data_IF_674142427275
#
_entry.id   IF_674142427275
#
_cell.length_a   1.000
_cell.length_b   1.000
_cell.length_c   1.000
_cell.angle_alpha   90.00
_cell.angle_beta   90.00
_cell.angle_gamma   90.00
#
_symmetry.space_group_name_H-M   'P 1'
#
loop_
_entity.id
_entity.type
_entity.pdbx_description
1 polymer ?
#
# COMPACT_ATOMS: atom_id res chain seq x y z
N UNK A 1 57.19 45.70 -23.17
CA UNK A 1 56.44 44.86 -22.21
C UNK A 1 55.21 44.64 -22.10
N UNK A 2 54.17 44.07 -23.16
CA UNK A 2 52.69 43.76 -23.14
C UNK A 2 52.31 43.23 -22.05
N UNK A 3 51.74 44.01 -20.77
CA UNK A 3 50.36 43.29 -20.06
C UNK A 3 49.40 42.66 -20.49
N UNK A 4 49.30 41.23 -20.61
CA UNK A 4 48.00 40.80 -20.78
C UNK A 4 47.17 40.43 -19.73
N UNK A 5 46.22 40.92 -19.86
CA UNK A 5 44.92 40.56 -18.55
C UNK A 5 43.78 39.75 -18.99
N UNK A 6 43.97 38.49 -18.12
CA UNK A 6 43.26 37.68 -18.38
C UNK A 6 42.34 37.70 -17.48
N UNK A 7 41.08 38.37 -18.08
CA UNK A 7 39.46 38.05 -17.78
C UNK A 7 38.99 36.77 -17.62
N UNK A 8 38.81 36.70 -16.60
CA UNK A 8 38.26 35.27 -15.74
C UNK A 8 36.65 35.46 -16.16
N UNK A 9 36.09 34.61 -16.85
CA UNK A 9 34.64 35.03 -16.80
C UNK A 9 33.99 33.97 -16.05
N UNK A 10 33.28 34.47 -14.78
CA UNK A 10 32.54 33.39 -13.70
C UNK A 10 31.37 33.10 -14.16
N UNK A 11 30.99 32.17 -15.23
CA UNK A 11 29.59 31.16 -15.54
C UNK A 11 28.75 31.14 -14.29
N UNK A 12 27.64 31.98 -13.80
CA UNK A 12 26.89 31.95 -13.23
C UNK A 12 25.89 30.87 -13.39
N UNK A 13 25.79 29.50 -12.96
CA UNK A 13 24.66 28.18 -13.06
C UNK A 13 23.33 28.56 -12.54
N UNK A 14 22.61 29.89 -13.15
CA UNK A 14 21.06 29.52 -12.68
C UNK A 14 20.66 28.51 -12.65
N UNK A 15 21.01 27.97 -10.55
CA UNK A 15 19.56 26.74 -10.24
C UNK A 15 18.30 27.52 -10.35
N UNK A 16 17.78 26.74 -11.07
CA UNK A 16 16.24 27.34 -11.64
C UNK A 16 15.40 26.20 -10.05
N UNK A 17 15.13 27.10 -9.07
CA UNK A 17 14.24 26.29 -7.93
C UNK A 17 13.39 25.04 -9.37
N UNK A 18 13.56 23.99 -9.07
CA UNK A 18 12.50 22.77 -9.87
C UNK A 18 11.24 23.23 -8.82
N UNK A 19 10.44 24.10 -8.96
CA UNK A 19 8.86 24.04 -8.52
C UNK A 19 8.66 22.23 -8.40
N UNK A 20 8.69 21.94 -6.97
CA UNK A 20 8.07 20.17 -7.42
C UNK A 20 6.24 20.43 -7.43
N UNK A 21 5.85 20.04 -8.43
CA UNK A 21 4.28 19.51 -9.23
C UNK A 21 3.73 19.21 -7.53
N UNK A 22 2.98 20.42 -7.25
CA UNK A 22 1.84 20.12 -6.28
C UNK A 22 0.51 19.26 -6.78
N UNK A 23 0.28 18.17 -5.94
CA UNK A 23 -0.40 17.05 -6.31
C UNK A 23 -1.88 17.74 -5.71
N UNK A 24 -2.77 18.06 -7.19
CA UNK A 24 -4.01 17.94 -6.49
C UNK A 24 -5.00 16.99 -6.76
N UNK A 25 -5.87 16.66 -5.80
CA UNK A 25 -6.82 15.72 -6.00
C UNK A 25 -8.77 16.29 -6.24
N UNK A 26 -8.86 15.57 -6.99
CA UNK A 26 -10.58 15.78 -7.25
C UNK A 26 -11.43 14.74 -7.43
N UNK A 27 -12.29 14.84 -6.26
CA UNK A 27 -13.68 13.82 -6.36
C UNK A 27 -13.84 13.28 -7.40
N UNK A 28 -13.49 11.95 -7.63
CA UNK A 28 -14.84 11.50 -9.32
C UNK A 28 -16.19 10.95 -8.62
N UNK A 29 -15.96 10.33 -7.41
CA UNK A 29 -17.46 9.36 -7.33
C UNK A 29 -16.97 8.79 -5.76
N UNK A 30 -18.17 8.39 -5.20
CA UNK A 30 -18.10 7.86 -4.10
C UNK A 30 -19.03 6.72 -4.04
N UNK A 31 -18.63 5.30 -3.55
CA UNK A 31 -19.73 4.64 -3.85
C UNK A 31 -21.04 4.76 -2.62
N UNK A 32 -21.88 3.95 -2.22
CA UNK A 32 -22.42 3.43 -1.11
C UNK A 32 -22.14 2.66 -0.25
N UNK A 33 -22.05 3.19 1.23
CA UNK A 33 -21.87 2.77 2.39
C UNK A 33 -22.23 1.42 2.44
N UNK A 34 -21.66 0.86 1.82
CA UNK A 34 -22.77 -0.95 2.21
C UNK A 34 -21.10 -1.81 2.47
N UNK A 35 -20.24 -1.76 2.31
CA UNK A 35 -19.10 -2.04 3.01
C UNK A 35 -18.60 -2.25 4.27
N UNK A 36 -17.94 -2.97 4.75
CA UNK A 36 -18.08 -3.72 6.05
C UNK A 36 -16.31 -3.86 6.23
N UNK A 37 -15.94 -2.67 7.03
CA UNK A 37 -14.73 -2.40 7.21
C UNK A 37 -13.45 -2.95 5.54
N UNK A 38 -13.82 -1.61 4.93
CA UNK A 38 -13.31 -2.22 3.99
C UNK A 38 -11.82 -1.70 3.78
N UNK A 39 -10.95 -2.44 3.51
CA UNK A 39 -9.45 -2.58 4.34
C UNK A 39 -8.73 -2.32 3.07
N UNK A 40 -8.92 -2.94 1.66
CA UNK A 40 -7.76 -2.63 0.27
C UNK A 40 -8.89 -2.81 -0.91
N UNK A 41 -8.16 -2.23 -1.67
CA UNK A 41 -8.48 -2.11 -3.23
C UNK A 41 -7.67 -2.56 -4.35
N UNK A 42 -7.97 -3.52 -5.10
CA UNK A 42 -7.43 -3.57 -6.13
C UNK A 42 -8.02 -3.45 -7.47
N UNK A 43 -7.28 -3.91 -8.90
CA UNK A 43 -7.73 -3.32 -9.70
C UNK A 43 -7.85 -4.52 -11.18
N UNK A 44 -8.51 -5.05 -11.71
CA UNK A 44 -8.20 -5.89 -12.56
C UNK A 44 -8.51 -5.42 -13.50
N UNK A 45 -7.29 -5.16 -14.58
CA UNK A 45 -7.30 -4.42 -15.83
C UNK A 45 -7.56 -5.11 -16.89
N UNK A 46 -7.97 -5.87 -17.07
CA UNK A 46 -8.13 -7.08 -18.17
C UNK A 46 -9.93 -6.93 -17.75
N UNK A 47 -10.15 -7.01 -16.90
CA UNK A 47 -12.00 -7.30 -16.81
C UNK A 47 -12.70 -6.03 -16.87
N UNK A 48 -11.48 -5.07 -16.30
CA UNK A 48 -12.22 -3.88 -15.78
C UNK A 48 -12.67 -3.28 -14.40
N UNK A 49 -12.61 -4.15 -13.52
CA UNK A 49 -13.52 -4.68 -12.32
C UNK A 49 -12.33 -4.16 -11.05
N UNK A 50 -12.38 -3.53 -9.80
CA UNK A 50 -12.54 -3.35 -8.91
C UNK A 50 -12.46 -4.13 -7.43
N UNK A 51 -12.16 -4.77 -7.26
CA UNK A 51 -12.17 -5.75 -5.94
C UNK A 51 -11.83 -4.84 -4.92
N UNK A 52 -12.64 -4.88 -3.79
CA UNK A 52 -12.41 -4.22 -2.28
C UNK A 52 -12.47 -5.67 -1.42
N UNK A 53 -11.75 -5.89 -0.01
CA UNK A 53 -11.36 -6.29 0.81
C UNK A 53 -12.51 -6.31 1.96
N UNK A 54 -13.14 -6.92 2.51
CA UNK A 54 -13.91 -6.53 3.70
C UNK A 54 -14.17 -7.88 4.92
N UNK A 55 -13.36 -6.63 6.13
CA UNK A 55 -12.85 -7.59 7.47
C UNK A 55 -13.91 -7.80 7.98
N UNK A 56 -14.96 -6.97 8.10
CA UNK A 56 -16.67 -7.14 8.77
C UNK A 56 -16.64 -7.71 10.00
N UNK A 57 -15.55 -7.05 11.04
CA UNK A 57 -15.71 -6.94 12.34
C UNK A 57 -14.34 -7.24 12.65
N UNK A 58 -14.07 -8.09 13.92
CA UNK A 58 -12.45 -7.87 14.46
C UNK A 58 -11.32 -8.48 13.45
N UNK A 59 -10.14 -7.49 13.39
CA UNK A 59 -9.33 -7.96 12.31
C UNK A 59 -8.43 -9.29 12.66
N UNK A 60 -9.01 -9.90 13.53
CA UNK A 60 -7.80 -11.38 13.93
C UNK A 60 -8.88 -12.50 14.24
N UNK A 61 -10.06 -11.99 14.05
CA UNK A 61 -11.43 -12.89 13.98
C UNK A 61 -10.88 -14.39 13.30
N UNK A 62 -11.32 -15.64 13.76
CA UNK A 62 -11.75 -16.51 12.97
C UNK A 62 -13.15 -16.63 12.51
N UNK A 63 -14.10 -16.70 11.76
CA UNK A 63 -14.97 -16.37 12.20
C UNK A 63 -15.76 -16.42 10.83
N UNK A 64 -15.34 -16.62 9.34
CA UNK A 64 -15.55 -16.72 8.31
C UNK A 64 -16.58 -15.63 7.76
N UNK A 65 -16.57 -14.83 8.23
CA UNK A 65 -17.84 -13.68 7.96
C UNK A 65 -17.01 -12.61 7.06
N UNK A 66 -15.39 -12.61 6.76
CA UNK A 66 -15.35 -11.65 5.93
C UNK A 66 -14.87 -11.81 4.01
N UNK A 67 -15.56 -11.22 3.08
CA UNK A 67 -15.57 -11.37 2.22
C UNK A 67 -14.99 -10.46 1.10
N UNK A 68 -14.97 -10.92 -0.39
CA UNK A 68 -14.43 -9.76 -1.30
C UNK A 68 -15.27 -8.80 -1.77
N UNK A 69 -15.68 -8.07 -2.25
CA UNK A 69 -16.67 -7.02 -3.08
C UNK A 69 -16.54 -6.87 -4.46
N UNK A 70 -17.42 -7.24 -5.42
CA UNK A 70 -16.67 -6.45 -6.75
C UNK A 70 -17.69 -5.11 -7.27
N UNK A 71 -16.88 -4.44 -7.37
CA UNK A 71 -17.15 -2.96 -8.30
C UNK A 71 -17.13 -2.74 -9.62
N UNK A 72 -17.66 -1.88 -10.02
CA UNK A 72 -17.79 -1.75 -11.65
C UNK A 72 -17.09 -0.09 -11.05
N UNK A 73 -16.38 0.26 -12.36
CA UNK A 73 -15.32 1.25 -12.43
C UNK A 73 -16.54 2.67 -11.95
N UNK A 74 -17.43 2.87 -11.83
CA UNK A 74 -18.23 4.50 -11.68
C UNK A 74 -18.69 3.74 -9.99
N UNK A 75 -18.02 2.66 -9.44
CA UNK A 75 -18.53 2.30 -7.91
C UNK A 75 -19.81 2.24 -7.74
N UNK A 76 -20.48 1.79 -8.69
CA UNK A 76 -21.77 0.59 -8.14
C UNK A 76 -21.01 -0.60 -7.75
N UNK A 77 -21.84 -0.85 -6.49
CA UNK A 77 -21.01 -2.48 -6.23
C UNK A 77 -22.36 -3.39 -7.01
N UNK A 78 -21.35 -3.89 -7.79
CA UNK A 78 -22.22 -5.26 -8.59
C UNK A 78 -22.22 -6.43 -7.92
N UNK A 79 -21.38 -6.97 -6.85
CA UNK A 79 -21.48 -7.66 -5.78
C UNK A 79 -21.12 -7.41 -4.90
N UNK A 80 -21.64 -7.45 -3.54
CA UNK A 80 -21.28 -6.82 -2.20
C UNK A 80 -20.32 -7.97 -1.78
N UNK A 81 -20.65 -9.35 -1.51
CA UNK A 81 -20.17 -10.71 -1.63
C UNK A 81 -19.75 -11.09 -2.17
N UNK A 82 -18.97 -11.18 -3.34
CA UNK A 82 -18.17 -12.07 -4.40
C UNK A 82 -17.99 -12.97 -4.28
N UNK A 83 -16.84 -13.00 -2.99
CA UNK A 83 -16.09 -13.94 -2.67
C UNK A 83 -16.84 -14.37 -1.02
N UNK A 84 -17.26 -15.08 -0.37
CA UNK A 84 -17.44 -14.94 1.30
C UNK A 84 -16.54 -16.29 1.92
N UNK A 85 -16.36 -16.65 3.04
CA UNK A 85 -16.39 -17.60 3.93
C UNK A 85 -14.45 -16.91 4.07
N UNK A 86 -14.05 -16.07 4.04
CA UNK A 86 -13.11 -15.52 4.32
C UNK A 86 -13.11 -14.84 6.30
N UNK A 87 -12.16 -15.06 6.51
CA UNK A 87 -11.85 -14.77 8.08
C UNK A 87 -12.16 -12.81 8.19
N UNK A 88 -11.14 -12.32 8.18
CA UNK A 88 -10.65 -10.90 8.08
C UNK A 88 -9.79 -10.49 6.81
N UNK A 89 -10.03 -10.73 5.48
CA UNK A 89 -9.22 -10.05 4.36
C UNK A 89 -8.73 -8.94 4.00
N UNK A 90 -7.38 -8.27 3.63
CA UNK A 90 -7.09 -7.30 3.84
C UNK A 90 -6.31 -7.28 2.51
N UNK A 91 -4.85 -6.78 2.54
CA UNK A 91 -4.33 -6.62 1.04
C UNK A 91 -4.79 -7.25 0.33
N UNK A 92 -4.20 -6.96 -0.81
CA UNK A 92 -4.61 -7.99 -2.58
C UNK A 92 -3.81 -7.15 -3.53
N UNK A 93 -3.37 -8.44 -4.43
CA UNK A 93 -2.57 -7.93 -5.42
C UNK A 93 -3.46 -8.97 -6.60
N UNK A 94 -3.00 -8.28 -8.19
CA UNK A 94 -3.14 -9.07 -8.79
C UNK A 94 -2.45 -9.66 -9.73
N UNK A 95 -2.49 -10.94 -10.06
CA UNK A 95 -1.28 -11.60 -11.27
C UNK A 95 -2.25 -12.45 -12.60
N UNK A 96 -1.92 -11.95 -13.75
CA UNK A 96 -3.55 -12.27 -14.51
C UNK A 96 -4.66 -12.77 -14.08
N UNK A 97 -4.91 -13.67 -13.94
CA UNK A 97 -6.48 -14.13 -13.39
C UNK A 97 -6.48 -14.82 -11.82
N UNK A 98 -5.49 -14.28 -10.84
CA UNK A 98 -5.30 -14.99 -9.75
C UNK A 98 -5.24 -13.75 -9.13
N UNK A 99 -5.96 -13.31 -8.08
CA UNK A 99 -6.49 -12.20 -7.20
C UNK A 99 -5.39 -13.44 -5.62
N UNK A 100 -4.22 -12.65 -5.48
CA UNK A 100 -3.94 -12.65 -4.42
C UNK A 100 -4.19 -11.71 -2.91
N UNK A 101 -4.60 -12.55 -1.67
CA UNK A 101 -5.57 -12.16 -0.36
C UNK A 101 -4.90 -12.22 0.81
N UNK A 102 -4.21 -11.58 1.53
CA UNK A 102 -4.15 -11.63 2.77
C UNK A 102 -5.37 -12.06 4.14
N UNK A 103 -5.19 -13.37 4.46
CA UNK A 103 -6.07 -13.44 5.40
C UNK A 103 -6.04 -13.64 7.07
N UNK A 104 -5.63 -13.19 7.77
CA UNK A 104 -4.56 -13.24 9.09
C UNK A 104 -3.37 -14.03 8.89
N UNK A 105 -3.54 -15.36 8.95
CA UNK A 105 -2.63 -15.96 8.96
C UNK A 105 -2.31 -16.50 7.45
N UNK A 106 -2.60 -16.56 6.20
CA UNK A 106 -2.99 -17.43 5.48
C UNK A 106 -2.69 -16.43 4.12
N UNK A 107 -2.25 -16.67 3.19
CA UNK A 107 -1.97 -16.14 1.61
C UNK A 107 -3.22 -16.86 0.64
N UNK A 108 -3.95 -16.65 0.60
CA UNK A 108 -5.12 -17.18 -0.65
C UNK A 108 -5.13 -16.87 -1.77
N UNK A 109 -5.38 -17.70 -2.69
CA UNK A 109 -5.42 -17.28 -4.26
C UNK A 109 -6.64 -18.02 -4.77
N UNK A 110 -7.12 -16.75 -5.03
CA UNK A 110 -8.88 -16.64 -6.40
C UNK A 110 -8.77 -16.94 -7.71
N UNK A 111 -9.17 -17.25 -7.80
CA UNK A 111 -9.24 -17.75 -9.54
C UNK A 111 -10.45 -16.88 -9.35
N UNK A 112 -9.83 -15.43 -10.41
CA UNK A 112 -11.25 -14.50 -10.86
C UNK A 112 -12.37 -14.81 -11.76
N UNK A 113 -11.82 -16.02 -12.58
CA UNK A 113 -12.68 -16.03 -13.40
C UNK A 113 -14.09 -17.01 -13.05
N UNK A 114 -13.71 -18.13 -11.93
CA UNK A 114 -14.51 -18.82 -11.73
C UNK A 114 -15.13 -18.25 -10.48
N UNK A 115 -14.27 -17.66 -9.29
CA UNK A 115 -14.82 -16.78 -8.33
C UNK A 115 -14.67 -17.87 -7.38
N UNK A 116 -13.95 -18.80 -7.39
CA UNK A 116 -13.11 -19.94 -6.33
C UNK A 116 -12.14 -19.56 -5.68
N UNK A 117 -11.95 -19.99 -4.29
CA UNK A 117 -10.69 -19.91 -3.90
C UNK A 117 -9.76 -21.43 -4.45
N UNK A 118 -8.71 -20.78 -4.71
CA UNK A 118 -8.29 -22.37 -5.02
C UNK A 118 -6.91 -22.89 -4.26
N UNK A 119 -6.31 -22.02 -3.55
CA UNK A 119 -4.98 -22.45 -2.64
C UNK A 119 -4.83 -21.46 -1.67
N UNK A 120 -4.79 -22.25 -0.31
CA UNK A 120 -3.87 -21.32 0.88
C UNK A 120 -2.87 -21.93 1.56
N UNK A 121 -2.36 -20.74 1.64
CA UNK A 121 -0.86 -21.12 2.14
C UNK A 121 -0.26 -20.24 3.61
N UNK A 122 -0.06 -21.39 4.52
CA UNK A 122 -0.62 -20.72 5.93
C UNK A 122 1.02 -20.35 6.45
N UNK A 123 0.92 -19.02 6.96
CA UNK A 123 2.12 -18.94 7.31
C UNK A 123 2.27 -19.20 9.28
N UNK A 124 3.02 -18.68 10.12
CA UNK A 124 3.38 -18.75 11.03
C UNK A 124 2.09 -18.70 12.07
N UNK A 125 1.32 -19.67 13.25
CA UNK A 125 0.03 -19.36 13.98
C UNK A 125 -0.07 -17.99 14.73
N UNK A 126 1.60 -16.50 14.68
CA UNK A 126 1.48 -15.86 15.33
C UNK A 126 1.43 -14.56 14.52
N UNK A 127 1.42 -14.66 13.15
CA UNK A 127 1.16 -13.85 11.87
C UNK A 127 0.36 -13.67 12.07
N UNK A 128 0.21 -11.85 11.81
CA UNK A 128 -0.69 -10.44 10.88
C UNK A 128 -0.09 -10.62 9.48
N UNK A 129 -0.66 -11.23 8.56
CA UNK A 129 -0.39 -11.09 6.95
C UNK A 129 -1.10 -9.40 6.67
N UNK A 130 -0.69 -8.54 6.51
CA UNK A 130 -1.59 -7.81 6.03
C UNK A 130 -1.34 -7.29 4.63
N UNK A 131 -0.29 -6.74 4.26
CA UNK A 131 -0.33 -6.46 2.83
C UNK A 131 0.34 -7.39 1.84
N UNK A 132 -0.09 -6.93 0.86
CA UNK A 132 0.91 -8.27 -0.83
C UNK A 132 0.78 -6.99 -1.81
N UNK A 133 2.40 -7.57 -2.42
CA UNK A 133 3.02 -7.03 -3.65
C UNK A 133 3.46 -7.85 -4.67
N UNK A 134 3.74 -7.34 -5.58
CA UNK A 134 4.10 -8.26 -6.38
C UNK A 134 4.96 -7.61 -7.66
N UNK A 135 6.53 -8.13 -6.98
CA UNK A 135 7.14 -8.10 -8.56
C UNK A 135 6.96 -8.19 -10.13
N UNK A 136 7.82 -7.26 -10.40
CA UNK A 136 8.06 -7.37 -12.62
C UNK A 136 8.23 -8.60 -12.75
N UNK A 137 9.09 -9.94 -11.91
CA UNK A 137 9.19 -11.20 -12.31
C UNK A 137 8.55 -12.09 -11.76
N UNK A 138 6.96 -11.43 -11.27
CA UNK A 138 6.19 -12.07 -10.66
C UNK A 138 6.14 -12.98 -9.30
N UNK A 139 7.25 -12.80 -8.31
CA UNK A 139 7.09 -12.89 -7.23
C UNK A 139 6.36 -12.28 -6.35
N UNK A 140 5.37 -12.95 -5.14
CA UNK A 140 4.84 -12.17 -4.21
C UNK A 140 5.79 -12.19 -3.19
N UNK A 141 5.37 -11.08 -2.60
CA UNK A 141 5.76 -10.78 -0.83
C UNK A 141 4.62 -10.02 -0.57
N UNK A 142 4.65 -10.49 1.17
CA UNK A 142 3.73 -9.88 1.82
C UNK A 142 4.40 -10.05 3.26
N UNK A 143 3.97 -8.54 4.26
CA UNK A 143 4.21 -7.91 4.86
C UNK A 143 3.47 -9.05 6.00
N UNK A 144 3.90 -8.87 7.11
CA UNK A 144 3.81 -9.55 8.31
C UNK A 144 3.58 -8.42 9.56
N UNK A 145 2.49 -8.08 9.86
CA UNK A 145 2.83 -6.47 10.98
C UNK A 145 3.08 -7.38 12.32
N UNK A 146 2.32 -8.50 12.96
CA UNK A 146 2.64 -9.27 13.94
C UNK A 146 4.12 -9.69 14.44
N UNK A 147 5.29 -9.76 13.40
CA UNK A 147 6.31 -10.51 13.78
C UNK A 147 7.46 -9.78 13.07
N UNK A 148 7.39 -8.38 12.68
CA UNK A 148 8.20 -7.72 11.89
C UNK A 148 9.19 -9.03 10.86
N UNK A 149 8.37 -9.45 9.75
CA UNK A 149 8.68 -9.97 9.12
C UNK A 149 7.79 -9.75 7.48
N UNK A 150 8.62 -9.85 6.38
CA UNK A 150 8.33 -10.11 5.22
C UNK A 150 8.50 -11.10 4.49
N UNK A 151 6.96 -11.89 4.01
CA UNK A 151 7.07 -13.46 3.59
C UNK A 151 6.87 -13.45 2.38
N UNK A 152 7.31 -14.40 1.24
CA UNK A 152 7.47 -14.23 -0.21
C UNK A 152 6.98 -15.94 -0.38
N UNK A 153 5.82 -15.81 -1.83
CA UNK A 153 5.60 -16.75 -1.83
C UNK A 153 6.44 -17.11 -3.63
N UNK A 154 7.12 -18.29 -3.12
CA UNK A 154 8.27 -19.03 -4.00
C UNK A 154 8.37 -20.19 -4.36
N UNK A 155 8.07 -20.90 -5.86
CA UNK A 155 8.07 -22.15 -5.82
C UNK A 155 6.77 -23.07 -5.25
N UNK A 156 5.73 -22.33 -5.18
CA UNK A 156 4.90 -23.02 -4.66
C UNK A 156 4.34 -23.12 -2.85
N UNK A 157 5.96 -22.63 -2.16
CA UNK A 157 5.84 -22.24 -0.89
C UNK A 157 6.03 -20.83 -0.18
N UNK A 158 5.01 -20.42 0.78
CA UNK A 158 5.21 -19.08 1.82
C UNK A 158 5.98 -19.30 2.66
N UNK A 159 7.39 -19.15 2.80
CA UNK A 159 8.61 -19.13 3.47
C UNK A 159 8.86 -17.47 3.69
N UNK A 160 9.46 -17.40 5.53
CA UNK A 160 10.13 -15.87 5.54
C UNK A 160 11.01 -15.86 4.29
N UNK A 161 11.15 -14.18 4.11
CA UNK A 161 12.10 -13.50 2.94
C UNK A 161 12.89 -13.09 3.99
N UNK A 162 12.59 -12.03 4.76
CA UNK A 162 13.20 -11.42 5.55
C UNK A 162 12.38 -11.13 7.22
N UNK A 163 13.75 -11.50 8.34
CA UNK A 163 12.78 -11.09 9.56
C UNK A 163 13.91 -10.33 10.15
N UNK A 164 13.33 -9.12 10.82
CA UNK A 164 14.20 -7.71 11.24
C UNK A 164 13.43 -6.57 12.36
N UNK A 165 13.43 -6.62 13.24
CA UNK A 165 13.49 -5.39 13.69
C UNK A 165 12.99 -4.24 13.44
N UNK A 166 13.68 -4.07 12.52
CA UNK A 166 13.99 -2.48 11.78
C UNK A 166 12.74 -2.46 10.77
N UNK A 167 11.96 -3.35 10.67
CA UNK A 167 10.90 -3.05 9.93
C UNK A 167 9.27 -2.25 10.59
N UNK A 168 9.54 -2.33 12.05
CA UNK A 168 8.62 -1.77 13.16
C UNK A 168 7.34 -1.75 12.81
N UNK A 169 6.71 -2.70 13.03
CA UNK A 169 6.01 -3.85 12.96
C UNK A 169 4.86 -3.28 10.96
N UNK A 170 5.57 -4.17 9.80
CA UNK A 170 5.70 -3.33 8.45
C UNK A 170 4.10 -3.95 7.85
N UNK A 171 3.72 -2.73 7.43
CA UNK A 171 1.67 -2.73 6.57
C UNK A 171 2.08 -2.71 5.81
N UNK A 172 1.85 -1.22 4.82
CA UNK A 172 1.74 -1.30 3.69
C UNK A 172 3.24 -1.48 2.60
N UNK A 173 2.88 -2.16 1.39
CA UNK A 173 3.59 -2.91 0.52
C UNK A 173 3.91 -2.29 -0.87
N UNK A 174 4.73 -1.96 -1.15
CA UNK A 174 5.06 -1.61 -2.92
C UNK A 174 6.22 -2.01 -2.87
N UNK A 175 6.30 -2.14 -4.86
CA UNK A 175 7.59 -2.85 -5.27
C UNK A 175 8.16 -2.30 -6.07
N UNK A 176 9.22 -1.59 -6.50
CA UNK A 176 9.79 -1.44 -7.61
C UNK A 176 10.69 -2.03 -8.12
N UNK A 177 11.51 -2.15 -9.83
CA UNK A 177 12.60 -2.27 -10.19
C UNK A 177 13.88 -2.57 -8.96
N UNK A 178 14.16 -1.52 -8.07
CA UNK A 178 15.18 -1.59 -7.32
C UNK A 178 14.88 -1.88 -6.24
N UNK A 179 13.76 -1.60 -5.28
CA UNK A 179 13.37 -1.78 -3.61
C UNK A 179 12.24 -2.22 -3.17
N UNK A 180 12.08 -3.06 -2.74
CA UNK A 180 10.37 -3.46 -1.92
C UNK A 180 10.75 -2.23 -1.02
N UNK A 181 9.55 -1.46 -0.64
CA UNK A 181 9.69 -0.31 -0.04
C UNK A 181 8.26 -0.68 0.77
N UNK A 182 8.45 -0.53 2.15
CA UNK A 182 7.75 -0.69 3.49
C UNK A 182 7.27 0.77 4.05
N UNK A 183 5.86 0.67 4.17
CA UNK A 183 4.89 1.59 5.62
C UNK A 183 5.21 0.76 6.59
N UNK A 184 5.75 1.42 7.67
CA UNK A 184 6.39 0.51 9.42
C UNK A 184 4.77 1.55 9.74
N UNK A 185 4.33 0.58 10.73
CA UNK A 185 2.81 1.06 11.73
C UNK A 185 3.68 2.29 12.53
N UNK A 186 5.10 1.33 12.81
CA UNK A 186 5.66 1.61 14.17
C UNK A 186 6.02 0.68 14.89
N UNK A 187 7.05 1.25 16.38
CA UNK A 187 6.95 -0.78 17.28
C UNK A 187 5.79 -0.50 18.56
N UNK A 188 4.63 -1.30 18.00
CA UNK A 188 3.58 -1.54 19.22
C UNK A 188 4.09 -1.81 20.41
N UNK A 189 3.28 -0.79 21.73
CA UNK A 189 3.41 -0.68 23.42
C UNK A 189 2.39 -1.36 23.38
N UNK A 190 0.91 -1.29 23.42
CA UNK A 190 0.00 -1.84 24.19
C UNK A 190 -1.01 -1.97 22.84
N UNK A 191 -1.27 -2.87 22.43
CA UNK A 191 -2.22 -3.69 21.57
C UNK A 191 -1.66 -2.88 19.97
N UNK A 192 -2.28 -1.58 19.53
CA UNK A 192 -2.44 -1.63 18.46
C UNK A 192 -1.21 0.03 18.40
N UNK A 193 -1.49 0.84 19.79
CA UNK A 193 -0.90 1.84 19.73
C UNK A 193 0.72 1.50 19.71
N UNK A 194 1.18 3.41 19.55
CA UNK A 194 2.82 2.86 19.35
C UNK A 194 3.11 4.60 20.24
N UNK A 195 4.02 4.71 20.57
CA UNK A 195 4.85 5.97 21.48
C UNK A 195 5.45 6.70 20.15
N UNK A 196 6.03 5.87 18.85
CA UNK A 196 6.81 6.61 17.85
C UNK A 196 5.78 5.69 16.94
N UNK A 197 5.14 7.03 15.84
CA UNK A 197 4.79 6.25 14.75
C UNK A 197 5.85 5.79 13.86
N UNK A 198 5.52 5.35 12.79
CA UNK A 198 6.44 4.59 11.96
C UNK A 198 6.98 5.53 10.44
N UNK A 199 7.67 5.05 9.64
CA UNK A 199 8.32 5.89 8.25
C UNK A 199 8.25 4.56 7.28
N UNK A 200 8.59 5.24 6.24
CA UNK A 200 8.71 4.66 4.81
C UNK A 200 10.28 4.08 4.94
N UNK A 201 10.36 2.47 4.30
CA UNK A 201 11.40 2.21 4.58
C UNK A 201 12.01 1.50 2.87
N UNK A 202 13.08 1.39 2.75
CA UNK A 202 13.31 0.82 1.51
C UNK A 202 14.27 -0.54 1.18
N UNK A 203 14.16 -1.76 1.01
CA UNK A 203 14.67 -2.68 0.75
C UNK A 203 14.93 -3.59 -0.05
N UNK A 204 16.22 -3.87 -0.40
CA UNK A 204 17.02 -4.17 -1.52
C UNK A 204 16.61 -5.67 -2.12
N UNK A 205 15.82 -6.03 -2.92
CA UNK A 205 15.57 -7.48 -2.62
C UNK A 205 16.96 -8.23 -3.13
N UNK A 206 18.08 -7.87 -3.63
CA UNK A 206 19.76 -8.52 -3.97
C UNK A 206 20.06 -9.20 -2.95
N UNK A 207 19.89 -8.07 -1.57
CA UNK A 207 21.35 -8.51 -0.42
C UNK A 207 19.96 -8.17 0.88
N UNK A 208 18.91 -7.98 0.97
CA UNK A 208 17.97 -7.39 1.35
C UNK A 208 18.75 -6.42 2.70
N UNK A 209 19.29 -5.66 2.21
CA UNK A 209 19.69 -4.30 3.12
C UNK A 209 18.30 -3.45 3.09
N UNK A 210 18.80 -3.01 4.37
CA UNK A 210 17.17 -2.03 5.09
C UNK A 210 18.06 -0.76 5.25
N UNK A 211 17.28 0.60 4.47
CA UNK A 211 17.95 1.89 4.56
C UNK A 211 16.10 2.47 4.55
N UNK A 212 16.59 3.78 5.42
CA UNK A 212 15.00 4.90 5.46
C UNK A 212 14.89 5.46 3.93
N UNK A 213 13.67 5.36 3.93
CA UNK A 213 13.03 6.49 2.62
C UNK A 213 13.76 7.88 3.35
N UNK A 214 13.98 8.73 2.59
CA UNK A 214 14.68 10.07 2.49
C UNK A 214 15.67 10.25 4.37
N UNK A 215 14.91 10.92 5.30
CA UNK A 215 15.35 11.28 6.33
C UNK A 215 15.54 10.05 7.40
N UNK A 216 14.03 9.03 7.38
CA UNK A 216 14.23 8.00 8.22
C UNK A 216 13.44 8.44 9.27
N UNK A 217 12.46 9.86 9.54
CA UNK A 217 11.59 10.52 10.22
C UNK A 217 10.33 9.91 10.45
N UNK A 218 9.82 9.84 11.34
CA UNK A 218 8.32 9.37 11.81
C UNK A 218 6.97 9.87 11.12
N UNK A 219 6.40 9.64 10.30
CA UNK A 219 5.47 10.10 9.78
C UNK A 219 3.80 9.90 10.09
N UNK A 220 3.79 8.66 10.03
CA UNK A 220 2.81 8.08 10.28
C UNK A 220 2.35 6.76 10.88
N UNK A 221 1.16 6.48 11.32
CA UNK A 221 0.53 4.54 11.64
C UNK A 221 0.23 4.15 9.89
N UNK A 222 1.31 3.83 9.05
CA UNK A 222 1.46 3.84 7.83
C UNK A 222 0.60 2.67 7.18
N UNK A 223 -0.43 2.42 6.46
CA UNK A 223 -1.09 1.63 5.77
C UNK A 223 -0.84 1.85 4.50
N UNK A 224 -1.81 1.96 3.31
CA UNK A 224 -1.72 2.20 2.04
C UNK A 224 -0.38 3.11 1.82
N UNK A 225 -0.04 2.14 0.34
CA UNK A 225 1.32 2.39 0.06
C UNK A 225 0.75 2.45 -1.53
N UNK A 226 1.29 3.92 -2.18
CA UNK A 226 1.80 3.30 -3.67
C UNK A 226 2.62 4.24 -4.43
N UNK A 227 2.94 4.27 -5.33
CA UNK A 227 4.15 5.52 -6.34
C UNK A 227 3.71 6.49 -6.83
N UNK A 228 4.05 7.51 -6.42
CA UNK A 228 3.03 8.93 -6.79
C UNK A 228 4.12 9.43 -7.85
N UNK A 229 5.32 9.69 -7.75
CA UNK A 229 6.43 10.21 -8.74
C UNK A 229 7.54 9.36 -9.10
N UNK A 230 8.80 9.67 -9.33
CA UNK A 230 9.91 8.93 -9.43
C UNK A 230 10.59 8.69 -8.41
N UNK A 231 10.78 9.29 -7.14
CA UNK A 231 11.10 9.66 -6.59
C UNK A 231 9.64 9.82 -4.90
N UNK A 232 8.74 9.47 -4.78
CA UNK A 232 7.55 9.83 -3.71
C UNK A 232 6.83 9.07 -3.67
N UNK A 233 5.95 8.72 -2.88
CA UNK A 233 4.90 8.00 -2.48
C UNK A 233 3.51 8.57 -2.15
N UNK A 234 2.30 8.05 -2.51
CA UNK A 234 1.04 8.49 -1.44
C UNK A 234 1.03 6.95 -0.64
N UNK A 235 0.92 7.84 0.80
CA UNK A 235 0.87 7.08 1.98
C UNK A 235 -0.36 7.33 2.25
N UNK A 236 -1.40 6.20 3.28
CA UNK A 236 -2.10 6.52 4.71
C UNK A 236 -0.93 6.62 5.89
N UNK A 237 -2.09 7.59 6.51
CA UNK A 237 -1.68 7.63 8.01
C UNK A 237 -2.95 6.44 8.82
N UNK A 238 -3.51 5.47 9.26
CA UNK A 238 -4.81 4.96 9.49
C UNK A 238 -4.92 5.55 10.79
N UNK A 239 -4.57 5.78 11.83
CA UNK A 239 -4.58 6.78 13.19
C UNK A 239 -4.78 7.88 12.65
N UNK A 240 -4.13 8.93 12.36
CA UNK A 240 -4.69 9.94 12.15
C UNK A 240 -5.66 10.31 10.88
N UNK A 241 -6.05 9.25 10.37
CA UNK A 241 -6.80 9.68 8.65
C UNK A 241 -6.50 10.61 7.76
N UNK A 242 -5.22 10.14 7.46
CA UNK A 242 -4.83 11.48 6.54
C UNK A 242 -3.87 10.45 4.99
N UNK A 243 -4.16 11.06 3.62
CA UNK A 243 -3.29 10.60 2.88
C UNK A 243 -2.22 11.50 2.68
N UNK A 244 -1.17 11.19 2.29
CA UNK A 244 0.20 12.03 2.95
C UNK A 244 0.72 12.18 1.21
N UNK A 245 1.29 13.21 1.16
CA UNK A 245 2.65 12.81 -0.02
C UNK A 245 3.70 12.63 0.51
N UNK A 246 4.71 11.80 0.51
CA UNK A 246 5.83 11.69 0.86
C UNK A 246 7.02 11.83 -0.07
N UNK A 247 7.82 12.69 -0.25
CA UNK A 247 8.86 12.88 -1.24
C UNK A 247 10.44 12.57 -0.43
N UNK A 248 11.50 11.81 -1.76
CA UNK A 248 12.74 11.96 -0.94
C UNK A 248 13.55 12.98 -0.66
N UNK A 249 13.26 13.94 -0.47
CA UNK A 249 13.65 15.42 -0.06
C UNK A 249 13.67 15.53 1.19
N UNK A 250 12.63 14.36 2.01
CA UNK A 250 12.01 14.51 3.28
C UNK A 250 11.05 15.39 3.42
N UNK A 251 10.24 16.18 2.47
CA UNK A 251 8.62 16.57 2.24
C UNK A 251 8.07 15.66 2.58
N UNK A 252 6.69 16.21 3.49
CA UNK A 252 5.66 15.14 3.24
C UNK A 252 3.97 16.08 3.57
N UNK A 253 3.25 16.04 2.29
CA UNK A 253 2.22 17.18 2.08
C UNK A 253 1.07 16.42 2.61
N UNK A 254 0.44 16.67 3.74
CA UNK A 254 -1.10 16.26 3.76
C UNK A 254 -1.68 16.64 2.54
N UNK A 255 -2.62 15.68 1.99
CA UNK A 255 -3.43 16.38 0.60
C UNK A 255 -5.12 15.97 0.86
N UNK A 256 -5.14 14.90 1.93
CA UNK A 256 -6.42 14.97 2.20
C UNK A 256 -6.72 14.87 3.61
N UNK A 257 -7.80 14.92 4.61
CA UNK A 257 -8.18 14.42 5.90
C UNK A 257 -8.83 13.83 5.66
N UNK A 258 -8.74 12.15 5.85
CA UNK A 258 -10.15 10.81 5.35
C UNK A 258 -11.08 10.78 6.32
N UNK A 259 -10.26 10.79 7.96
CA UNK A 259 -10.63 10.48 9.32
C UNK A 259 -10.46 8.88 9.45
N UNK A 260 -9.91 8.93 10.37
CA UNK A 260 -9.53 7.38 11.30
C UNK A 260 -10.23 6.04 10.28
N UNK A 261 -9.07 5.12 9.88
CA UNK A 261 -9.24 4.11 9.12
C UNK A 261 -9.12 4.44 7.37
N UNK A 262 -8.29 5.14 7.19
CA UNK A 262 -7.78 5.50 5.77
C UNK A 262 -7.10 3.83 5.83
N UNK A 263 -7.39 3.38 5.02
CA UNK A 263 -6.27 1.61 5.01
C UNK A 263 -5.76 1.85 3.59
N UNK A 264 -5.59 0.69 2.79
CA UNK A 264 -4.28 0.55 1.67
C UNK A 264 -5.19 1.21 0.58
N UNK A 265 -4.69 1.93 -0.43
CA UNK A 265 -5.01 2.42 -1.41
C UNK A 265 -4.61 1.84 -2.60
N UNK A 266 -4.86 2.17 -3.50
CA UNK A 266 -5.12 1.64 -5.52
C UNK A 266 -4.34 3.06 -6.00
N UNK A 267 -3.48 3.77 -6.52
CA UNK A 267 -3.04 4.57 -7.52
C UNK A 267 -2.86 4.35 -9.10
N UNK A 268 -3.28 3.82 -10.09
CA UNK A 268 -3.02 3.26 -11.03
C UNK A 268 -2.91 4.95 -11.83
N UNK A 269 -1.30 5.74 -12.12
CA UNK A 269 -0.89 6.08 -12.25
C UNK A 269 -1.02 6.51 -13.73
N UNK A 270 -1.19 5.41 -14.53
CA UNK A 270 -1.43 5.69 -16.23
C UNK A 270 -2.65 6.30 -16.86
N UNK A 271 -3.90 6.20 -15.81
CA UNK A 271 -5.22 6.86 -15.86
C UNK A 271 -5.65 8.27 -14.16
N UNK A 272 -4.19 8.38 -14.07
CA UNK A 272 -4.61 9.50 -12.60
C UNK A 272 -5.48 9.23 -11.89
N UNK A 273 -5.56 8.37 -11.68
CA UNK A 273 -7.05 7.19 -10.81
C UNK A 273 -6.72 6.81 -9.25
N UNK A 274 -6.74 7.27 -8.61
CA UNK A 274 -6.56 6.99 -7.30
C UNK A 274 -8.12 6.43 -6.30
N UNK A 275 -8.25 5.09 -5.72
CA UNK A 275 -8.96 4.54 -4.89
C UNK A 275 -8.44 4.42 -3.84
N UNK A 276 -9.69 4.94 -2.74
CA UNK A 276 -9.28 4.88 -1.03
C UNK A 276 -11.01 4.25 -0.62
N UNK A 277 -10.53 3.44 0.50
CA UNK A 277 -11.66 2.26 1.13
C UNK A 277 -11.50 3.46 2.61
N UNK A 278 -12.53 3.44 2.93
CA UNK A 278 -12.55 4.34 4.30
C UNK A 278 -13.25 3.09 4.87
N UNK A 279 -12.38 2.59 5.89
CA UNK A 279 -13.29 1.48 6.66
C UNK A 279 -14.28 2.06 7.84
N UNK A 280 -13.78 2.77 8.66
CA UNK A 280 -15.22 3.27 9.50
C UNK A 280 -16.28 3.97 8.54
N UNK A 281 -16.43 4.73 7.23
CA UNK A 281 -17.64 4.97 6.50
C UNK A 281 -18.12 3.93 5.90
N UNK A 282 -17.43 2.59 5.77
CA UNK A 282 -18.42 1.42 4.83
C UNK A 282 -18.07 2.12 3.00
N UNK A 283 -17.14 2.71 2.71
CA UNK A 283 -17.55 3.46 1.50
C UNK A 283 -15.86 2.96 0.79
N UNK A 284 -16.25 3.40 -0.67
CA UNK A 284 -14.94 3.17 -1.66
C UNK A 284 -14.94 4.76 -1.99
N UNK A 285 -13.73 5.54 -1.89
CA UNK A 285 -13.71 7.03 -2.94
C UNK A 285 -12.69 6.65 -4.03
N UNK A 286 -12.98 7.41 -4.95
CA UNK A 286 -12.28 7.55 -6.30
C UNK A 286 -11.98 9.09 -6.29
N UNK A 287 -11.16 9.24 -6.98
CA UNK A 287 -10.09 10.66 -6.90
C UNK A 287 -9.32 10.51 -8.67
N UNK A 288 -9.41 11.62 -9.08
CA UNK A 288 -8.53 12.10 -9.83
C UNK A 288 -7.61 12.50 -9.27
N UNK A 289 -6.09 12.15 -10.50
CA UNK A 289 -5.12 13.00 -9.20
C UNK A 289 -4.46 14.11 -10.77
N UNK A 290 -4.08 15.02 -10.39
CA UNK A 290 -3.67 16.06 -11.35
C UNK A 290 -2.20 17.36 -11.13
N UNK A 291 -1.81 16.94 -11.78
CA UNK A 291 -0.40 17.76 -11.37
C UNK A 291 -0.32 19.02 -11.68
#
# INVERSE_FOLDING_TARGET
>A
MKKQILALTILSVLVQPSFAEELKLEKLWQSKAEFKEPECVTYDIMRRSIYVSNINGEPSAVDGNGFISLVANDGKIEKLKWIDGLNAPKGMAMLGKKLFVTDINELIVIDVETATVEKRFKADDKSFLNDVAISSDGVIYVTDTATNRIYRLYQGNLEIWLEDERLENPNGLYIDHEHIIVGSWGKFTEGWNTDIPGHLLLISPEDKSIKDFADGRPIGNLDGLAKAGKDSFLVTDWMQGKLMHAKADGTVDTLLELGQGSADILYLRSKNFLLIPQMKKGNLVAYSVKK
#
